data_IF_466911260140
#
_entry.id   IF_466911260140
#
_cell.length_a   1.000
_cell.length_b   1.000
_cell.length_c   1.000
_cell.angle_alpha   90.00
_cell.angle_beta   90.00
_cell.angle_gamma   90.00
#
_symmetry.space_group_name_H-M   'P 1'
#
loop_
_entity.id
_entity.type
_entity.pdbx_description
1 polymer ?
#
# COMPACT_ATOMS: atom_id res chain seq x y z
N UNK A 1 63.22 23.53 -34.98
CA UNK A 1 62.10 23.70 -33.95
C UNK A 1 61.14 23.18 -34.97
N UNK A 2 59.78 22.68 -34.16
CA UNK A 2 59.32 22.00 -32.87
C UNK A 2 58.83 20.95 -33.39
N UNK A 3 58.86 20.25 -32.27
CA UNK A 3 57.74 19.73 -31.07
C UNK A 3 57.16 18.46 -31.18
N UNK A 4 57.27 17.54 -30.65
CA UNK A 4 56.22 15.73 -30.43
C UNK A 4 55.47 16.79 -29.42
N UNK A 5 54.10 16.58 -29.55
CA UNK A 5 53.30 16.72 -28.69
C UNK A 5 52.73 15.15 -28.04
N UNK A 6 53.39 15.57 -26.96
CA UNK A 6 52.84 14.06 -25.93
C UNK A 6 51.45 14.43 -25.61
N UNK A 7 50.82 13.63 -25.72
CA UNK A 7 49.25 12.95 -25.65
C UNK A 7 49.67 12.73 -23.64
N UNK A 8 49.41 13.74 -23.08
CA UNK A 8 48.80 13.34 -21.14
C UNK A 8 47.56 12.85 -21.05
N UNK A 9 47.21 11.74 -21.02
CA UNK A 9 45.90 11.12 -20.42
C UNK A 9 46.06 11.85 -18.84
N UNK A 10 45.25 12.37 -18.64
CA UNK A 10 45.14 13.12 -17.09
C UNK A 10 43.84 12.14 -16.73
N UNK A 11 44.52 10.70 -16.17
CA UNK A 11 43.08 10.14 -15.42
C UNK A 11 43.13 10.89 -14.28
N UNK A 12 41.67 11.53 -14.14
CA UNK A 12 41.57 12.24 -12.86
C UNK A 12 40.64 10.99 -11.72
N UNK A 13 41.37 10.68 -10.90
CA UNK A 13 40.69 9.83 -9.82
C UNK A 13 39.77 10.61 -9.21
N UNK A 14 38.41 10.71 -9.20
CA UNK A 14 38.10 11.00 -8.51
C UNK A 14 37.86 10.27 -7.01
N UNK A 15 38.70 10.74 -6.11
CA UNK A 15 37.99 9.26 -4.96
C UNK A 15 36.67 10.24 -4.37
N UNK A 16 35.43 9.07 -5.08
CA UNK A 16 34.10 9.52 -4.04
C UNK A 16 33.74 8.92 -2.87
N UNK A 17 34.53 9.70 -2.10
CA UNK A 17 34.65 9.15 -0.28
C UNK A 17 32.56 8.93 -0.02
N UNK A 18 32.35 7.79 -0.47
CA UNK A 18 30.81 7.37 -0.11
C UNK A 18 31.06 7.61 1.55
N UNK A 19 30.67 8.77 2.07
CA UNK A 19 29.72 9.29 3.10
C UNK A 19 28.72 8.17 2.93
N UNK A 20 28.53 7.14 3.88
CA UNK A 20 27.35 6.98 4.25
C UNK A 20 26.54 7.51 5.10
N UNK A 21 25.48 8.31 4.83
CA UNK A 21 24.77 9.02 4.92
C UNK A 21 23.82 7.99 5.83
N UNK A 22 24.03 8.64 6.90
CA UNK A 22 22.90 8.16 7.97
C UNK A 22 21.81 8.04 7.73
N UNK A 23 20.61 7.04 7.53
CA UNK A 23 19.47 6.79 7.40
C UNK A 23 19.66 7.75 8.41
N UNK A 24 18.15 8.85 7.81
CA UNK A 24 17.68 9.71 9.22
C UNK A 24 16.15 9.30 9.60
N UNK A 25 16.06 9.11 10.52
CA UNK A 25 14.72 9.00 11.49
C UNK A 25 13.48 8.83 10.77
N UNK A 26 12.87 8.18 10.40
CA UNK A 26 11.47 8.23 9.69
C UNK A 26 10.41 8.88 10.84
N UNK A 27 10.57 10.43 10.92
CA UNK A 27 10.10 11.01 11.35
C UNK A 27 8.44 11.93 10.50
N UNK A 28 8.28 11.07 9.62
CA UNK A 28 6.96 11.75 8.85
C UNK A 28 5.76 10.39 8.64
N UNK A 29 5.73 8.85 8.33
CA UNK A 29 5.07 7.74 8.31
C UNK A 29 4.53 7.92 9.68
N UNK A 30 2.76 7.86 9.86
CA UNK A 30 2.47 6.99 11.05
C UNK A 30 2.90 5.13 11.05
N UNK A 31 3.58 5.29 11.57
CA UNK A 31 4.46 3.96 11.97
C UNK A 31 3.39 2.72 11.67
N UNK A 32 3.68 1.75 10.71
CA UNK A 32 3.01 0.71 10.96
C UNK A 32 3.23 0.40 12.26
N UNK A 33 1.94 -0.19 12.84
CA UNK A 33 1.60 -0.52 14.52
C UNK A 33 2.92 -1.34 14.68
N UNK A 34 4.01 -0.61 15.46
CA UNK A 34 5.13 -1.48 15.65
C UNK A 34 4.51 -2.64 17.01
N UNK A 35 5.16 -3.91 16.88
CA UNK A 35 4.67 -4.59 17.72
C UNK A 35 6.06 -4.50 18.86
N UNK A 36 5.28 -4.06 20.26
CA UNK A 36 6.15 -3.39 21.32
C UNK A 36 6.97 -4.57 21.23
N UNK A 37 8.49 -4.85 21.06
CA UNK A 37 9.25 -5.71 21.86
C UNK A 37 9.64 -6.15 23.12
N UNK A 38 9.16 -4.87 24.19
CA UNK A 38 9.22 -5.12 25.33
C UNK A 38 8.18 -5.96 26.22
N UNK A 39 7.41 -6.34 25.38
CA UNK A 39 5.92 -7.04 26.39
C UNK A 39 6.55 -8.32 25.92
N UNK A 40 6.75 -8.98 26.90
CA UNK A 40 7.24 -10.75 26.50
C UNK A 40 6.01 -11.02 25.84
N UNK A 41 6.10 -12.08 24.97
CA UNK A 41 5.33 -12.34 24.09
C UNK A 41 4.86 -13.36 25.11
N UNK A 42 3.90 -13.26 25.68
CA UNK A 42 3.00 -14.22 26.40
C UNK A 42 2.31 -14.90 25.04
N UNK A 43 3.43 -16.30 24.67
CA UNK A 43 2.96 -17.47 24.04
C UNK A 43 1.09 -17.37 24.00
N UNK A 44 0.79 -16.37 23.03
CA UNK A 44 -0.45 -16.79 22.78
C UNK A 44 -0.11 -18.28 21.64
N UNK A 45 -0.11 -19.02 22.05
CA UNK A 45 -1.16 -20.05 21.08
C UNK A 45 -2.34 -19.50 20.84
N UNK A 46 -2.29 -18.84 20.13
CA UNK A 46 -3.00 -19.02 18.93
C UNK A 46 -3.23 -20.27 18.53
N UNK A 47 -3.98 -21.51 18.96
CA UNK A 47 -3.83 -22.48 17.55
C UNK A 47 -3.69 -21.32 16.10
N UNK A 48 -2.96 -22.22 15.63
CA UNK A 48 -3.22 -22.33 14.35
C UNK A 48 -4.53 -22.58 13.55
N UNK A 49 -5.06 -21.58 13.87
CA UNK A 49 -6.89 -21.97 13.97
C UNK A 49 -6.79 -22.27 12.25
N UNK A 50 -7.11 -23.25 11.99
CA UNK A 50 -7.70 -23.60 10.51
C UNK A 50 -8.73 -22.38 10.37
N UNK A 51 -7.31 -21.20 9.26
CA UNK A 51 -8.48 -19.89 8.97
C UNK A 51 -10.12 -20.81 8.33
N UNK A 52 -11.22 -20.67 8.83
CA UNK A 52 -12.37 -21.26 8.12
C UNK A 52 -12.22 -21.95 6.68
N UNK A 53 -11.64 -21.10 6.15
CA UNK A 53 -11.45 -20.78 4.88
C UNK A 53 -10.99 -21.70 3.65
N UNK A 54 -9.47 -21.51 4.28
CA UNK A 54 -8.49 -22.88 3.86
C UNK A 54 -7.63 -23.16 4.83
N UNK A 55 -7.25 -24.72 4.45
CA UNK A 55 -6.41 -25.53 5.08
C UNK A 55 -5.34 -25.15 4.57
N UNK A 56 -4.46 -24.59 5.28
CA UNK A 56 -2.82 -23.74 4.31
C UNK A 56 -1.94 -25.40 4.07
N UNK A 57 -2.13 -26.49 5.36
CA UNK A 57 -1.50 -27.58 5.03
C UNK A 57 -1.70 -28.66 4.62
N UNK A 58 -3.21 -28.51 3.56
CA UNK A 58 -3.50 -29.24 2.02
C UNK A 58 -3.51 -28.32 1.11
N UNK A 59 -2.50 -29.03 0.08
CA UNK A 59 -1.90 -28.45 -1.16
C UNK A 59 -3.29 -27.93 -1.94
N UNK A 60 -4.42 -28.97 -1.65
CA UNK A 60 -5.04 -28.77 -3.21
C UNK A 60 -5.90 -27.76 -2.38
N UNK A 61 -6.61 -27.43 -1.26
CA UNK A 61 -7.29 -26.51 -1.05
C UNK A 61 -6.50 -25.06 -1.32
N UNK A 62 -5.14 -24.94 -0.70
CA UNK A 62 -4.28 -23.76 -1.20
C UNK A 62 -4.22 -23.80 -2.34
N UNK A 63 -4.56 -24.79 -3.56
CA UNK A 63 -4.44 -24.14 -4.88
C UNK A 63 -6.19 -24.07 -5.53
N UNK A 64 -7.08 -24.78 -4.88
CA UNK A 64 -8.43 -24.14 -4.80
C UNK A 64 -8.54 -23.06 -4.50
N UNK A 65 -8.24 -22.32 -3.39
CA UNK A 65 -8.13 -20.89 -3.32
C UNK A 65 -7.70 -19.96 -3.75
N UNK A 66 -6.30 -20.13 -4.64
CA UNK A 66 -5.73 -19.68 -5.21
C UNK A 66 -6.61 -19.19 -6.82
N UNK A 67 -7.17 -19.98 -7.47
CA UNK A 67 -7.59 -20.16 -8.66
C UNK A 67 -9.04 -19.75 -8.65
N UNK A 68 -9.53 -20.46 -7.15
CA UNK A 68 -11.54 -19.83 -7.75
C UNK A 68 -11.68 -18.33 -6.41
N UNK A 69 -10.67 -18.12 -5.66
CA UNK A 69 -10.80 -17.15 -4.39
C UNK A 69 -9.89 -15.72 -5.27
N UNK A 70 -8.79 -15.87 -5.16
CA UNK A 70 -7.57 -14.97 -5.59
C UNK A 70 -7.64 -14.45 -6.87
N UNK A 71 -7.68 -14.86 -7.76
CA UNK A 71 -7.25 -14.67 -9.33
C UNK A 71 -8.69 -14.22 -10.10
N UNK A 72 -9.34 -14.60 -9.67
CA UNK A 72 -10.77 -13.85 -10.09
C UNK A 72 -11.08 -12.06 -9.96
N UNK A 73 -10.37 -11.75 -8.27
CA UNK A 73 -10.88 -10.35 -8.18
C UNK A 73 -10.23 -9.33 -8.99
N UNK A 74 -8.97 -10.13 -9.61
CA UNK A 74 -8.27 -9.14 -10.61
C UNK A 74 -9.25 -8.39 -11.92
N UNK A 75 -10.33 -9.52 -12.06
CA UNK A 75 -10.91 -9.14 -13.40
C UNK A 75 -11.88 -8.43 -13.03
N UNK A 76 -12.36 -7.92 -12.00
CA UNK A 76 -13.94 -7.06 -11.65
C UNK A 76 -13.18 -5.91 -11.88
N UNK A 77 -14.53 -5.07 -12.48
CA UNK A 77 -14.56 -3.86 -13.08
C UNK A 77 -14.57 -2.75 -11.99
N UNK A 78 -13.87 -1.77 -11.62
CA UNK A 78 -13.82 -1.00 -10.83
C UNK A 78 -15.59 -0.04 -10.29
N UNK A 79 -16.16 0.03 -11.68
CA UNK A 79 -17.37 0.87 -11.73
C UNK A 79 -17.20 2.05 -10.94
N UNK A 80 -16.11 3.07 -10.79
CA UNK A 80 -16.18 4.16 -10.36
C UNK A 80 -16.86 4.90 -10.88
N UNK A 81 -17.62 5.77 -9.88
CA UNK A 81 -18.70 6.90 -10.49
C UNK A 81 -18.23 8.46 -9.87
N UNK A 82 -17.23 8.79 -9.64
CA UNK A 82 -16.94 9.71 -9.80
C UNK A 82 -16.46 11.02 -10.89
N UNK A 83 -15.78 11.85 -9.78
CA UNK A 83 -15.41 13.21 -11.18
C UNK A 83 -14.12 13.99 -10.49
N UNK A 84 -13.22 14.62 -11.07
CA UNK A 84 -11.92 15.42 -10.81
C UNK A 84 -12.67 16.20 -11.00
N UNK A 85 -13.21 16.46 -12.27
CA UNK A 85 -13.82 18.12 -12.49
C UNK A 85 -14.68 19.00 -11.52
N UNK A 86 -15.33 18.17 -10.89
CA UNK A 86 -16.36 18.62 -9.89
C UNK A 86 -16.52 18.30 -8.54
N UNK A 87 -15.16 17.43 -8.55
CA UNK A 87 -14.77 17.26 -6.98
C UNK A 87 -15.48 16.18 -6.18
N UNK A 88 -16.28 15.24 -7.01
CA UNK A 88 -16.96 14.30 -6.15
C UNK A 88 -16.47 12.76 -6.37
N UNK A 89 -16.15 12.81 -5.01
CA UNK A 89 -15.51 11.30 -4.80
C UNK A 89 -15.60 10.14 -5.41
N UNK A 90 -17.45 10.03 -5.70
CA UNK A 90 -18.28 8.63 -6.32
C UNK A 90 -17.57 7.48 -5.39
N UNK A 91 -18.17 6.22 -5.69
CA UNK A 91 -18.23 5.21 -5.18
C UNK A 91 -17.35 4.41 -6.44
N UNK A 92 -16.55 3.32 -5.79
CA UNK A 92 -16.74 2.14 -6.36
C UNK A 92 -18.18 1.33 -6.70
N UNK A 93 -18.37 -0.23 -7.50
CA UNK A 93 -19.16 -0.70 -7.50
C UNK A 93 -18.69 -1.58 -6.32
N UNK A 94 -20.20 -2.49 -5.55
CA UNK A 94 -19.84 -3.18 -4.56
C UNK A 94 -19.19 -4.30 -4.80
N UNK A 95 -19.46 -5.12 -6.04
CA UNK A 95 -18.67 -6.06 -6.50
C UNK A 95 -16.59 -5.64 -6.76
N UNK A 96 -16.42 -4.50 -6.73
CA UNK A 96 -15.23 -4.36 -6.74
C UNK A 96 -14.32 -3.88 -5.21
N UNK A 97 -15.19 -3.42 -3.89
CA UNK A 97 -15.26 -3.08 -2.99
C UNK A 97 -15.32 -5.00 -2.29
N UNK A 98 -16.39 -5.81 -2.71
CA UNK A 98 -16.25 -7.20 -2.27
C UNK A 98 -14.69 -7.68 -2.74
N UNK A 99 -14.34 -7.79 -3.79
CA UNK A 99 -13.05 -8.12 -4.58
C UNK A 99 -11.60 -7.43 -3.71
N UNK A 100 -12.24 -6.41 -3.35
CA UNK A 100 -10.92 -5.73 -2.74
C UNK A 100 -10.42 -6.29 -1.61
N UNK A 101 -11.64 -6.67 -0.75
CA UNK A 101 -11.83 -7.49 0.80
C UNK A 101 -10.85 -8.51 0.54
N UNK A 102 -12.08 -9.43 -0.36
CA UNK A 102 -11.56 -10.84 -0.47
C UNK A 102 -10.05 -11.03 -0.74
N UNK A 103 -9.30 -9.83 -1.87
CA UNK A 103 -8.17 -10.24 -1.91
C UNK A 103 -7.03 -9.65 -0.50
N UNK A 104 -7.60 -9.12 -0.02
CA UNK A 104 -7.04 -8.72 1.35
C UNK A 104 -7.28 -9.90 2.43
N UNK A 105 -8.38 -10.34 2.41
CA UNK A 105 -8.86 -11.17 3.22
C UNK A 105 -7.70 -12.84 2.89
N UNK A 106 -7.51 -13.14 1.79
CA UNK A 106 -7.01 -13.94 1.26
C UNK A 106 -5.50 -14.05 1.57
N UNK A 107 -4.65 -12.66 1.70
CA UNK A 107 -3.44 -12.76 1.98
C UNK A 107 -3.05 -13.14 3.73
N UNK A 108 -4.46 -12.44 4.48
CA UNK A 108 -4.49 -12.41 6.10
C UNK A 108 -5.06 -13.84 6.07
N UNK A 109 -5.50 -14.29 5.67
CA UNK A 109 -5.60 -16.37 5.46
C UNK A 109 -4.61 -16.93 5.49
N UNK A 110 -3.66 -16.85 4.55
CA UNK A 110 -2.64 -17.18 3.82
C UNK A 110 -1.78 -17.38 5.10
N UNK A 111 -1.72 -16.13 5.85
CA UNK A 111 -0.69 -15.56 6.79
C UNK A 111 -1.02 -16.34 8.01
N UNK A 112 -2.53 -16.88 8.56
CA UNK A 112 -2.97 -17.16 10.04
C UNK A 112 -3.62 -16.63 10.31
N UNK A 113 -3.86 -15.25 9.69
CA UNK A 113 -4.54 -14.28 10.63
C UNK A 113 -6.05 -14.01 10.33
N UNK A 114 -6.75 -13.77 11.32
CA UNK A 114 -8.10 -13.50 10.77
C UNK A 114 -8.58 -12.36 9.84
N UNK A 115 -9.81 -12.74 9.46
CA UNK A 115 -9.86 -11.31 8.04
C UNK A 115 -10.41 -10.18 8.71
N UNK A 116 -10.43 -9.19 8.48
CA UNK A 116 -10.99 -8.15 8.49
C UNK A 116 -12.68 -7.73 7.69
N UNK A 117 -12.98 -6.47 8.76
CA UNK A 117 -14.42 -6.49 7.60
C UNK A 117 -13.86 -4.34 7.04
N UNK A 118 -14.69 -3.98 5.80
CA UNK A 118 -14.70 -2.39 6.04
C UNK A 118 -15.17 -2.46 6.68
N UNK A 119 -15.25 -0.39 6.65
CA UNK A 119 -16.06 -0.06 7.77
C UNK A 119 -16.71 1.65 6.61
N UNK A 120 -17.71 1.44 6.66
CA UNK A 120 -18.44 2.41 5.57
C UNK A 120 -17.92 3.62 5.79
N UNK A 121 -17.62 4.32 6.88
CA UNK A 121 -16.52 5.52 7.47
C UNK A 121 -15.48 6.12 6.92
N UNK A 122 -14.94 5.02 6.98
CA UNK A 122 -13.40 4.19 6.85
C UNK A 122 -13.59 4.77 4.91
N UNK A 123 -14.09 3.61 4.30
CA UNK A 123 -14.60 3.64 2.83
C UNK A 123 -14.90 5.01 2.63
N UNK A 124 -15.86 5.54 3.31
CA UNK A 124 -16.12 7.12 2.76
C UNK A 124 -14.78 8.06 2.92
N UNK A 125 -14.37 8.25 4.05
CA UNK A 125 -13.22 8.67 3.87
C UNK A 125 -11.84 8.41 2.83
N UNK A 126 -11.76 7.04 2.83
CA UNK A 126 -10.59 6.80 1.99
C UNK A 126 -10.94 6.96 -0.06
N UNK A 127 -12.37 6.88 -0.21
CA UNK A 127 -12.39 7.40 -1.26
C UNK A 127 -12.45 8.89 -1.37
N UNK A 128 -12.85 9.66 -0.50
CA UNK A 128 -12.42 11.41 -0.78
C UNK A 128 -10.20 11.41 -1.00
N UNK A 129 -9.51 10.48 -0.30
CA UNK A 129 -8.18 10.42 -0.21
C UNK A 129 -7.96 10.17 -1.49
N UNK A 130 -8.60 8.78 -2.09
CA UNK A 130 -8.40 8.12 -3.58
C UNK A 130 -8.90 9.68 -4.74
N UNK A 131 -9.23 10.28 -4.52
CA UNK A 131 -10.26 11.87 -5.59
C UNK A 131 -9.16 12.66 -5.45
N UNK A 132 -8.73 12.61 -4.32
CA UNK A 132 -7.24 13.82 -3.91
C UNK A 132 -6.24 13.49 -4.59
N UNK A 133 -6.00 12.17 -4.62
CA UNK A 133 -4.61 11.61 -5.25
C UNK A 133 -4.93 11.65 -6.58
N UNK A 134 -6.00 11.55 -7.13
CA UNK A 134 -6.04 11.45 -8.85
C UNK A 134 -6.28 13.16 -9.53
N UNK A 135 -6.79 13.81 -8.28
CA UNK A 135 -6.78 15.07 -9.00
C UNK A 135 -5.68 15.86 -8.87
N UNK A 136 -4.32 15.56 -8.04
CA UNK A 136 -3.18 15.81 -8.17
C UNK A 136 -2.17 15.30 -9.02
N UNK A 137 -2.29 13.87 -9.43
CA UNK A 137 -2.13 13.16 -10.72
C UNK A 137 -0.54 13.54 -10.65
N UNK A 138 0.46 14.04 -10.18
CA UNK A 138 1.81 13.55 -9.40
C UNK A 138 2.38 13.68 -8.10
N UNK A 139 3.53 13.12 -7.91
CA UNK A 139 3.73 13.77 -6.50
C UNK A 139 4.94 14.28 -6.47
N UNK A 140 5.66 14.89 -7.50
CA UNK A 140 7.25 15.00 -7.93
C UNK A 140 7.27 16.57 -6.33
N UNK A 141 8.44 16.10 -5.34
CA UNK A 141 8.63 17.05 -4.43
C UNK A 141 7.13 17.30 -3.31
N UNK A 142 6.34 16.26 -3.20
CA UNK A 142 5.80 16.55 -2.17
C UNK A 142 5.04 15.56 -1.94
N UNK A 143 5.15 14.79 -0.38
CA UNK A 143 4.19 13.59 0.11
C UNK A 143 2.79 13.62 0.27
N UNK A 144 2.48 12.63 -0.49
CA UNK A 144 0.98 11.54 -0.42
C UNK A 144 0.17 11.52 0.66
N UNK A 145 1.11 11.42 1.68
CA UNK A 145 0.63 11.25 3.28
C UNK A 145 0.12 12.29 3.83
N UNK A 146 0.85 13.43 3.39
CA UNK A 146 0.59 14.84 4.34
C UNK A 146 -0.24 15.48 3.23
N UNK A 147 -1.47 15.82 2.35
CA UNK A 147 -2.38 16.47 1.65
C UNK A 147 -1.56 18.17 2.30
N UNK A 148 -1.60 18.95 1.13
CA UNK A 148 -1.89 20.14 1.62
C UNK A 148 -3.00 20.86 1.14
N UNK A 149 -3.79 21.76 1.86
CA UNK A 149 -5.11 22.47 1.52
C UNK A 149 -5.41 22.84 0.30
N UNK A 150 -3.93 23.44 -0.22
CA UNK A 150 -4.13 24.24 -1.58
C UNK A 150 -4.54 23.01 -2.62
N UNK A 151 -4.18 21.63 -2.45
CA UNK A 151 -4.45 20.58 -3.49
C UNK A 151 -5.72 20.75 -4.23
N UNK A 152 -5.94 20.24 -5.59
CA UNK A 152 -7.07 20.30 -6.59
C UNK A 152 -8.17 18.87 -5.68
N UNK A 153 -9.16 19.22 -5.01
CA UNK A 153 -10.19 18.51 -4.61
C UNK A 153 -9.93 18.05 -3.05
N UNK A 154 -9.16 18.83 -2.34
CA UNK A 154 -8.87 18.34 -0.82
C UNK A 154 -10.14 18.71 0.04
N UNK A 155 -10.55 17.66 0.42
CA UNK A 155 -10.81 17.38 1.80
C UNK A 155 -10.85 16.94 3.18
N UNK A 156 -10.94 18.00 4.02
CA UNK A 156 -10.26 17.44 5.37
C UNK A 156 -10.19 15.82 5.82
N UNK A 157 -11.52 15.09 5.15
CA UNK A 157 -11.42 13.72 5.86
C UNK A 157 -10.92 12.71 4.77
N UNK A 158 -10.44 13.37 3.39
CA UNK A 158 -9.28 12.86 2.74
C UNK A 158 -7.77 12.80 2.76
N UNK A 159 -7.41 14.71 3.49
CA UNK A 159 -6.44 14.53 4.19
C UNK A 159 -5.90 13.25 5.26
N UNK A 160 -6.96 13.28 6.24
CA UNK A 160 -6.46 12.09 7.44
C UNK A 160 -6.69 11.20 6.95
N UNK A 161 -7.89 10.23 6.14
CA UNK A 161 -7.32 9.06 5.57
C UNK A 161 -5.82 9.07 4.61
N UNK A 162 -5.32 9.81 3.92
CA UNK A 162 -4.03 9.68 2.95
C UNK A 162 -2.76 9.63 4.13
N UNK A 163 -2.92 10.74 5.32
CA UNK A 163 -2.06 10.33 6.28
C UNK A 163 -2.16 8.78 7.57
N UNK A 164 -3.12 8.17 7.43
CA UNK A 164 -3.72 6.88 8.13
C UNK A 164 -3.93 5.59 7.55
N UNK A 165 -3.39 5.70 6.14
CA UNK A 165 -3.64 4.47 4.68
C UNK A 165 -2.69 4.29 4.41
N UNK A 166 -2.42 3.11 3.65
CA UNK A 166 -1.99 2.64 2.06
C UNK A 166 -2.11 3.42 1.33
N UNK A 167 -1.03 4.40 0.26
CA UNK A 167 -1.55 4.12 -0.95
C UNK A 167 -0.46 4.00 -1.89
N UNK A 168 -1.55 3.48 -3.27
CA UNK A 168 -1.01 3.41 -4.46
C UNK A 168 -0.80 3.72 -5.45
N UNK A 169 0.15 4.01 -6.29
CA UNK A 169 0.09 4.71 -7.47
C UNK A 169 0.34 3.52 -8.40
N UNK A 170 -0.96 3.54 -9.24
CA UNK A 170 -0.59 3.14 -11.00
C UNK A 170 -1.64 1.92 -10.53
N UNK A 171 -2.48 1.52 -9.40
CA UNK A 171 -3.03 0.17 -9.39
C UNK A 171 -4.11 0.70 -8.43
N UNK A 172 -5.47 0.01 -8.44
CA UNK A 172 -6.71 0.14 -7.09
C UNK A 172 -6.77 -0.89 -6.70
N UNK A 173 -8.14 -0.51 -5.74
CA UNK A 173 -8.60 -2.41 -5.63
C UNK A 173 -7.53 -3.35 -5.32
N UNK A 174 -8.38 -4.88 -5.88
CA UNK A 174 -7.08 -5.88 -5.61
C UNK A 174 -6.29 -6.16 -5.92
N UNK A 175 -5.44 -5.15 -7.35
CA UNK A 175 -4.23 -5.27 -7.72
C UNK A 175 -3.00 -4.13 -6.64
N UNK A 176 -4.13 -3.06 -6.11
CA UNK A 176 -3.09 -2.34 -5.14
C UNK A 176 -2.98 -3.08 -3.76
N UNK A 177 -4.04 -4.13 -3.08
CA UNK A 177 -3.97 -4.95 -2.00
C UNK A 177 -2.41 -6.01 -2.58
N UNK A 178 -2.69 -6.91 -3.51
CA UNK A 178 -1.38 -7.53 -4.28
C UNK A 178 0.00 -6.58 -3.98
N UNK A 179 -0.06 -5.49 -4.52
CA UNK A 179 1.12 -4.18 -4.64
C UNK A 179 1.60 -4.19 -3.48
N UNK A 180 0.82 -3.74 -2.12
CA UNK A 180 1.20 -3.41 -1.00
C UNK A 180 1.56 -5.22 -0.03
N UNK A 181 1.26 -6.07 -0.46
CA UNK A 181 1.59 -7.36 0.08
C UNK A 181 2.90 -7.76 -0.68
N UNK A 182 3.36 -7.44 -1.68
CA UNK A 182 4.49 -7.75 -2.36
C UNK A 182 5.09 -6.70 -2.27
N UNK A 183 5.11 -5.01 -1.76
CA UNK A 183 5.93 -4.17 -1.55
C UNK A 183 7.19 -3.68 -2.22
N UNK A 184 7.12 -3.92 -3.39
CA UNK A 184 8.27 -3.83 -4.35
C UNK A 184 9.06 -1.95 -4.07
N UNK A 185 10.12 -1.65 -4.17
CA UNK A 185 10.36 -0.15 -4.74
C UNK A 185 11.38 -0.05 -3.58
N UNK A 186 12.47 0.84 -3.89
CA UNK A 186 13.73 1.00 -3.34
C UNK A 186 13.14 2.47 -1.93
N UNK A 187 12.08 2.14 -1.65
CA UNK A 187 11.28 2.87 -0.70
C UNK A 187 10.51 2.43 0.41
N UNK A 188 10.26 0.73 -0.06
CA UNK A 188 9.28 -0.07 0.81
C UNK A 188 10.22 -0.88 1.21
N UNK A 189 11.65 -0.83 1.80
CA UNK A 189 12.55 -1.94 2.61
C UNK A 189 11.99 -2.10 3.81
N UNK A 190 11.35 -0.92 4.50
CA UNK A 190 11.08 -1.10 5.80
C UNK A 190 9.39 -1.98 6.02
N UNK A 191 8.73 -2.34 4.91
CA UNK A 191 7.85 -3.43 4.12
C UNK A 191 6.52 -2.82 4.82
N UNK A 192 6.56 -1.60 4.93
CA UNK A 192 5.20 -0.54 5.64
C UNK A 192 3.82 -1.08 5.29
N UNK A 193 3.73 -1.14 4.03
CA UNK A 193 2.43 -1.58 3.52
C UNK A 193 2.13 -3.14 3.39
N UNK A 194 2.72 -3.77 3.42
CA UNK A 194 2.72 -5.27 3.71
C UNK A 194 2.60 -5.36 5.56
N UNK A 195 3.26 -4.14 6.56
CA UNK A 195 2.92 -4.79 8.04
C UNK A 195 1.36 -3.92 8.07
N UNK A 196 1.01 -2.69 7.57
CA UNK A 196 -0.75 -2.71 7.59
C UNK A 196 -1.19 -3.87 7.56
N UNK A 197 -1.28 -4.48 6.29
CA UNK A 197 -2.34 -5.40 5.21
C UNK A 197 -2.01 -6.92 6.50
N UNK A 198 -1.50 -7.19 6.69
CA UNK A 198 -1.08 -8.13 7.92
C UNK A 198 -1.02 -8.02 9.59
N UNK A 199 -1.68 -6.61 9.43
CA UNK A 199 -1.07 -6.62 10.98
C UNK A 199 -2.54 -7.37 11.81
N UNK A 200 -1.91 -8.19 12.66
CA UNK A 200 -2.75 -9.14 13.66
C UNK A 200 -4.04 -8.79 14.37
N UNK A 201 -3.66 -7.16 15.13
CA UNK A 201 -4.74 -6.54 15.44
C UNK A 201 -5.71 -5.67 14.71
N UNK A 202 -5.69 -5.60 13.22
CA UNK A 202 -6.67 -4.65 12.52
C UNK A 202 -8.09 -5.76 12.48
N UNK A 203 -9.28 -5.08 13.01
CA UNK A 203 -10.73 -6.04 12.71
C UNK A 203 -10.94 -5.07 11.93
N UNK A 204 -11.08 -3.71 11.63
CA UNK A 204 -12.00 -3.16 10.52
C UNK A 204 -10.73 -2.37 9.57
N UNK A 205 -11.52 -2.14 8.10
CA UNK A 205 -10.43 -0.97 7.19
C UNK A 205 -11.17 -0.31 6.63
N UNK A 206 -10.25 0.35 5.86
CA UNK A 206 -11.25 0.90 4.89
C UNK A 206 -10.91 1.13 3.49
N UNK A 207 -11.29 1.16 2.19
CA UNK A 207 -11.03 0.97 0.72
C UNK A 207 -11.68 2.49 0.08
N UNK A 208 -10.69 2.78 -0.55
CA UNK A 208 -11.22 4.11 -1.56
C UNK A 208 -10.36 3.93 -3.28
N UNK A 209 -11.08 3.99 -4.27
CA UNK A 209 -10.12 3.58 -5.78
C UNK A 209 -10.70 4.53 -6.55
N UNK A 210 -10.31 4.81 -7.50
CA UNK A 210 -10.87 5.69 -9.02
C UNK A 210 -10.36 4.68 -10.01
N UNK A 211 -10.86 5.16 -11.28
CA UNK A 211 -10.39 4.47 -12.43
C UNK A 211 -9.18 4.57 -12.83
N UNK A 212 -8.20 5.39 -12.47
CA UNK A 212 -6.77 5.18 -12.40
C UNK A 212 -5.97 5.87 -10.69
N UNK A 213 -5.98 5.07 -10.04
CA UNK A 213 -5.39 5.40 -8.36
C UNK A 213 -3.68 4.93 -9.23
#
# INVERSE_FOLDING_TARGET
MRARLLLTIVALAALSTVAAAAAAPDEGLMSAPLQDTRQPVTSFAVPFSSHPDIELNDKRDVVDAYHERFLPQFNVDHGWTGSVATCTAGTTSQAYEDATLETLNYFRAMAGLPAVTFDNTFDAKAQEAALMMKARGTFEGVDPHNPDPSWDCYSADGAEAAGSSNLFLGSAGPAAIYGYVWDFGTGNESVGHRRWILDPEALTMGTGSTDSS
#
